data_IF_217918080860
#
_entry.id   IF_217918080860
#
_cell.length_a   1.000
_cell.length_b   1.000
_cell.length_c   1.000
_cell.angle_alpha   90.00
_cell.angle_beta   90.00
_cell.angle_gamma   90.00
#
_symmetry.space_group_name_H-M   'P 1'
#
loop_
_entity.id
_entity.type
_entity.pdbx_description
1 polymer ?
#
# COMPACT_ATOMS: atom_id res chain seq x y z
N UNK A 1 -11.66 5.29 -26.35
CA UNK A 1 -12.69 5.19 -24.51
C UNK A 1 -12.98 6.62 -24.58
N UNK A 2 -14.62 6.21 -24.54
CA UNK A 2 -16.16 7.25 -24.08
C UNK A 2 -16.98 6.83 -23.49
N UNK A 3 -17.24 5.39 -22.64
CA UNK A 3 -18.31 5.38 -22.35
C UNK A 3 -18.01 4.05 -21.14
N UNK A 4 -16.49 4.15 -20.78
CA UNK A 4 -15.73 3.35 -19.71
C UNK A 4 -16.46 3.61 -18.16
N UNK A 5 -17.60 3.06 -17.52
CA UNK A 5 -17.92 3.60 -16.57
C UNK A 5 -16.99 2.76 -15.01
N UNK A 6 -16.70 3.38 -14.53
CA UNK A 6 -15.70 3.34 -13.17
C UNK A 6 -16.54 3.06 -11.79
N UNK A 7 -16.57 2.07 -11.47
CA UNK A 7 -17.04 1.94 -9.88
C UNK A 7 -16.09 1.39 -8.81
N UNK A 8 -16.14 2.59 -8.33
CA UNK A 8 -14.80 2.83 -6.98
C UNK A 8 -15.21 2.33 -5.45
N UNK A 9 -16.73 2.36 -5.32
CA UNK A 9 -16.84 1.34 -4.79
C UNK A 9 -16.81 0.22 -4.63
N UNK A 10 -16.54 -0.58 -6.36
CA UNK A 10 -16.76 -1.76 -6.19
C UNK A 10 -15.09 -2.17 -6.18
N UNK A 11 -14.35 -1.00 -6.48
CA UNK A 11 -12.69 -1.46 -6.24
C UNK A 11 -11.97 -1.09 -4.48
N UNK A 12 -12.75 -0.50 -4.26
CA UNK A 12 -12.76 -0.63 -2.13
C UNK A 12 -12.94 -1.65 -1.67
N UNK A 13 -14.42 -2.41 -2.27
CA UNK A 13 -14.56 -3.86 -1.63
C UNK A 13 -13.68 -4.94 -2.00
N UNK A 14 -13.28 -4.71 -3.26
CA UNK A 14 -12.14 -5.65 -3.97
C UNK A 14 -10.93 -5.85 -3.15
N UNK A 15 -10.73 -4.88 -2.85
CA UNK A 15 -9.55 -4.43 -1.83
C UNK A 15 -9.16 -5.01 -0.52
N UNK A 16 -10.33 -4.24 0.33
CA UNK A 16 -11.31 -5.27 1.26
C UNK A 16 -11.37 -6.80 1.33
N UNK A 17 -11.79 -7.33 0.62
CA UNK A 17 -11.73 -8.77 0.47
C UNK A 17 -10.23 -9.41 0.32
N UNK A 18 -9.50 -8.47 0.22
CA UNK A 18 -7.97 -9.13 0.43
C UNK A 18 -7.51 -9.26 2.15
N UNK A 19 -8.56 -8.48 2.68
CA UNK A 19 -8.27 -8.54 4.22
C UNK A 19 -7.15 -8.09 4.99
N UNK A 20 -6.70 -6.88 4.15
CA UNK A 20 -5.09 -6.39 4.30
C UNK A 20 -3.82 -6.82 3.62
N UNK A 21 -4.35 -8.22 3.21
CA UNK A 21 -2.85 -8.94 2.61
C UNK A 21 -2.47 -8.17 1.62
N UNK A 22 -2.60 -7.44 0.59
CA UNK A 22 -2.03 -6.09 -0.24
C UNK A 22 -1.17 -5.38 0.51
N UNK A 23 -0.78 -4.93 2.00
CA UNK A 23 -0.17 -4.25 2.59
C UNK A 23 0.89 -5.31 3.12
N UNK A 24 1.35 -6.31 3.18
CA UNK A 24 2.25 -7.14 3.60
C UNK A 24 3.51 -6.96 3.30
N UNK A 25 3.57 -6.37 2.16
CA UNK A 25 5.03 -5.94 1.72
C UNK A 25 5.52 -4.62 2.42
N UNK A 26 4.79 -4.03 2.72
CA UNK A 26 5.08 -2.40 3.42
C UNK A 26 4.51 -2.58 4.52
N UNK A 27 4.14 -3.48 5.48
CA UNK A 27 4.45 -3.79 6.88
C UNK A 27 5.84 -4.85 7.15
N UNK A 28 6.48 -5.55 6.03
CA UNK A 28 7.22 -6.22 6.16
C UNK A 28 8.55 -4.96 6.42
N UNK A 29 8.28 -3.55 5.38
CA UNK A 29 9.24 -2.68 5.45
C UNK A 29 9.42 -2.03 6.41
N UNK A 30 7.82 -1.61 7.05
CA UNK A 30 7.89 -0.76 8.17
C UNK A 30 8.62 -2.09 9.72
N UNK A 31 8.41 -3.39 9.64
CA UNK A 31 9.19 -3.53 10.74
C UNK A 31 10.98 -3.93 10.74
N UNK A 32 11.04 -4.14 9.46
CA UNK A 32 12.54 -3.69 9.11
C UNK A 32 13.06 -2.54 9.53
N UNK A 33 12.58 -1.20 8.76
CA UNK A 33 12.85 0.02 9.28
C UNK A 33 12.97 0.21 10.84
N UNK A 34 11.83 -0.37 11.30
CA UNK A 34 11.79 -0.24 12.70
C UNK A 34 13.06 -1.07 13.83
N UNK A 35 14.16 -1.24 13.32
CA UNK A 35 15.02 -2.21 13.67
C UNK A 35 14.72 -3.88 13.85
N UNK A 36 13.93 -4.45 13.37
CA UNK A 36 13.67 -6.18 13.18
C UNK A 36 14.47 -6.80 12.14
N UNK A 37 15.52 -7.68 12.53
CA UNK A 37 16.18 -8.81 11.38
C UNK A 37 15.15 -8.45 10.30
N UNK A 38 15.88 -8.41 9.10
CA UNK A 38 15.11 -9.41 8.01
C UNK A 38 14.23 -10.81 8.01
N UNK A 39 15.33 -11.36 8.80
CA UNK A 39 14.90 -12.99 8.87
C UNK A 39 13.18 -12.75 9.62
N UNK A 40 13.34 -11.97 11.02
CA UNK A 40 12.04 -11.94 11.87
C UNK A 40 11.16 -11.46 11.46
N UNK A 41 11.38 -10.01 10.91
CA UNK A 41 10.33 -9.43 9.67
C UNK A 41 9.65 -10.63 8.98
N UNK A 42 10.26 -10.64 8.27
CA UNK A 42 9.77 -11.84 7.10
C UNK A 42 8.91 -13.08 7.80
N UNK A 43 9.45 -13.69 8.74
CA UNK A 43 8.37 -14.63 9.42
C UNK A 43 6.77 -13.93 9.96
N UNK A 44 7.52 -13.06 10.90
CA UNK A 44 5.99 -12.37 11.66
C UNK A 44 4.89 -12.04 10.45
N UNK A 45 5.11 -11.26 9.32
CA UNK A 45 4.68 -10.90 8.27
C UNK A 45 4.06 -12.06 7.24
N UNK A 46 4.93 -13.64 7.06
CA UNK A 46 4.44 -14.16 6.51
C UNK A 46 3.82 -15.34 7.20
N UNK A 47 3.83 -15.61 8.33
CA UNK A 47 2.72 -16.23 9.56
C UNK A 47 1.55 -15.65 9.74
N UNK A 48 1.27 -14.52 9.58
CA UNK A 48 0.18 -13.31 9.85
C UNK A 48 -0.68 -13.26 8.37
N UNK A 49 0.38 -13.41 7.50
CA UNK A 49 -0.20 -13.77 6.31
C UNK A 49 -1.03 -14.86 6.18
N UNK A 50 -0.51 -15.98 6.44
CA UNK A 50 -0.98 -17.65 5.92
C UNK A 50 -2.12 -17.75 6.94
N UNK A 51 -2.55 -17.25 8.20
CA UNK A 51 -3.45 -17.02 8.70
C UNK A 51 -4.40 -16.09 8.59
N UNK A 52 -4.06 -14.91 7.76
CA UNK A 52 -5.56 -14.10 7.33
C UNK A 52 -5.50 -15.18 6.20
N UNK A 53 -5.13 -15.68 5.32
CA UNK A 53 -5.32 -16.25 4.03
C UNK A 53 -6.26 -17.56 4.14
N UNK A 54 -5.88 -18.44 5.58
CA UNK A 54 -6.79 -19.55 6.01
C UNK A 54 -8.29 -19.27 6.45
N UNK A 55 -8.18 -18.08 6.50
CA UNK A 55 -9.66 -17.54 6.97
C UNK A 55 -9.74 -17.01 8.01
N UNK A 56 -8.51 -17.07 9.43
CA UNK A 56 -8.70 -16.51 10.31
C UNK A 56 -8.69 -14.49 10.43
N UNK A 57 -8.41 -14.43 10.92
CA UNK A 57 -8.75 -12.65 11.40
C UNK A 57 -8.03 -11.64 9.95
N UNK A 58 -8.16 -10.59 9.75
CA UNK A 58 -7.51 -9.83 9.13
C UNK A 58 -5.99 -9.60 9.44
N UNK A 59 -5.31 -8.90 8.68
CA UNK A 59 -3.54 -9.44 8.52
C UNK A 59 -3.17 -8.17 9.89
N UNK A 60 -3.74 -6.96 10.16
CA UNK A 60 -3.76 -6.29 11.00
C UNK A 60 -3.66 -6.87 12.16
N UNK A 61 -4.61 -7.64 12.66
CA UNK A 61 -5.00 -8.30 13.96
C UNK A 61 -4.04 -9.49 13.89
N UNK A 62 -3.56 -10.01 13.00
CA UNK A 62 -3.10 -11.19 12.97
C UNK A 62 -1.80 -10.47 13.67
N UNK A 63 -1.47 -9.81 12.71
CA UNK A 63 0.24 -8.88 13.36
C UNK A 63 0.08 -9.11 14.64
N UNK A 64 -0.92 -8.22 15.01
CA UNK A 64 -0.97 -7.91 16.16
C UNK A 64 -0.82 -9.04 17.28
N UNK A 65 -0.94 -10.17 17.16
CA UNK A 65 -1.32 -11.04 17.97
C UNK A 65 -0.03 -12.44 17.93
N UNK A 66 0.52 -11.78 16.75
CA UNK A 66 1.92 -12.97 16.71
C UNK A 66 3.28 -12.39 17.72
N UNK A 67 3.68 -13.46 18.27
CA UNK A 67 3.89 -13.47 19.74
C UNK A 67 5.79 -12.89 19.23
N UNK A 68 6.06 -13.25 18.34
CA UNK A 68 7.68 -12.47 18.14
C UNK A 68 7.00 -10.83 17.41
N UNK A 69 5.86 -10.38 17.53
CA UNK A 69 5.94 -9.08 17.23
C UNK A 69 6.20 -8.38 18.48
N UNK A 70 7.19 -7.29 18.93
CA UNK A 70 7.66 -6.81 20.32
C UNK A 70 6.38 -5.82 20.37
N UNK A 71 6.31 -6.22 21.55
CA UNK A 71 4.85 -5.23 22.57
C UNK A 71 4.92 -3.84 22.53
N UNK A 72 6.66 -3.22 22.52
CA UNK A 72 7.08 -2.14 21.89
C UNK A 72 6.39 -1.33 21.07
N UNK A 73 6.30 -2.41 20.12
CA UNK A 73 6.37 -1.83 18.65
C UNK A 73 5.36 -0.83 18.76
N UNK A 74 5.27 0.70 18.03
CA UNK A 74 4.19 1.38 18.25
C UNK A 74 3.05 1.29 17.19
N UNK A 75 1.72 1.24 17.50
CA UNK A 75 0.77 0.73 16.88
C UNK A 75 0.13 1.95 15.61
N UNK A 76 0.70 3.24 15.57
CA UNK A 76 0.79 4.07 15.06
C UNK A 76 1.56 3.97 13.64
N UNK A 77 2.54 3.28 14.12
CA UNK A 77 3.76 2.58 12.65
C UNK A 77 3.44 1.73 11.85
N UNK A 78 1.97 0.84 12.86
CA UNK A 78 1.93 -0.60 12.30
C UNK A 78 0.67 -0.15 11.66
N UNK A 79 -0.35 0.85 12.17
CA UNK A 79 -1.44 1.75 11.14
C UNK A 79 -0.70 1.76 10.08
N UNK A 80 0.26 2.63 10.12
CA UNK A 80 0.72 3.35 8.64
C UNK A 80 1.21 2.64 7.68
N UNK A 81 1.70 1.46 7.82
CA UNK A 81 2.17 0.63 7.04
C UNK A 81 0.26 -0.32 6.51
N UNK A 82 -0.75 0.31 6.70
CA UNK A 82 -1.72 -0.19 5.99
C UNK A 82 -2.39 0.90 5.28
N UNK A 83 -1.93 2.13 5.02
CA UNK A 83 -2.01 3.29 4.04
C UNK A 83 -1.97 3.25 2.76
N UNK A 84 -2.66 2.97 1.90
CA UNK A 84 -2.78 2.89 0.02
C UNK A 84 -1.65 4.35 0.17
N UNK A 85 -1.84 5.61 0.20
CA UNK A 85 -1.20 6.73 -0.37
C UNK A 85 0.12 6.58 -0.73
N UNK A 86 1.27 5.96 -0.06
CA UNK A 86 2.51 6.06 -0.30
C UNK A 86 2.68 5.33 -1.95
N UNK A 87 2.11 4.41 -1.80
CA UNK A 87 1.87 3.45 -3.29
C UNK A 87 1.60 4.33 -4.16
N UNK A 88 0.48 5.26 -4.28
CA UNK A 88 0.14 6.27 -5.33
C UNK A 88 1.30 8.02 -5.72
N UNK A 89 2.05 7.86 -4.39
CA UNK A 89 3.08 8.68 -4.71
C UNK A 89 3.45 9.09 -5.50
N UNK A 90 4.10 8.26 -6.70
CA UNK A 90 4.42 8.69 -8.12
C UNK A 90 3.45 8.68 -9.13
N UNK A 91 1.90 9.00 -9.07
CA UNK A 91 1.13 8.82 -9.95
C UNK A 91 1.04 10.27 -10.73
N UNK A 92 1.67 11.67 -10.34
CA UNK A 92 1.59 12.68 -10.87
C UNK A 92 2.62 12.71 -12.01
N UNK A 93 4.16 12.48 -11.54
CA UNK A 93 5.03 12.31 -12.57
C UNK A 93 4.84 10.84 -13.53
N UNK A 94 4.05 10.11 -13.41
CA UNK A 94 3.82 9.20 -14.59
C UNK A 94 2.77 9.58 -15.33
N UNK A 95 1.36 10.37 -14.78
CA UNK A 95 0.79 10.83 -15.67
C UNK A 95 0.94 11.95 -16.50
N UNK A 96 2.19 12.94 -15.88
CA UNK A 96 2.72 14.32 -16.84
C UNK A 96 4.09 13.77 -17.99
N UNK A 97 4.62 12.84 -17.70
CA UNK A 97 5.35 11.62 -18.55
C UNK A 97 4.40 11.13 -19.36
N UNK A 98 3.62 10.42 -19.33
CA UNK A 98 2.52 10.17 -20.33
C UNK A 98 1.37 11.13 -21.20
N UNK A 99 0.93 11.71 -20.42
CA UNK A 99 -0.16 12.74 -21.31
C UNK A 99 0.27 14.34 -20.84
N UNK A 100 1.84 14.54 -20.55
CA UNK A 100 1.79 15.53 -20.88
C UNK A 100 2.31 15.94 -22.24
N UNK A 101 1.13 16.61 -23.00
CA UNK A 101 1.20 17.28 -24.49
C UNK A 101 2.21 18.67 -24.83
N UNK A 102 2.67 18.49 -26.06
CA UNK A 102 3.77 19.29 -26.24
C UNK A 102 3.19 20.91 -26.09
N UNK A 103 4.38 21.51 -25.23
CA UNK A 103 4.22 22.79 -24.81
C UNK A 103 4.30 23.62 -26.32
N UNK A 104 3.81 24.05 -27.34
CA UNK A 104 3.42 24.61 -28.28
C UNK A 104 3.95 25.89 -28.07
N UNK A 105 5.01 26.50 -28.03
CA UNK A 105 5.71 27.34 -27.55
C UNK A 105 5.86 28.54 -28.80
N UNK A 106 4.89 29.42 -28.94
CA UNK A 106 4.43 30.31 -30.47
C UNK A 106 4.07 31.17 -29.52
N UNK A 107 4.93 31.95 -28.72
CA UNK A 107 5.30 33.53 -28.56
C UNK A 107 4.98 34.05 -29.90
N UNK A 108 4.68 35.33 -29.65
CA UNK A 108 5.19 36.45 -30.77
C UNK A 108 4.60 36.51 -32.08
N UNK A 109 3.32 36.60 -32.60
CA UNK A 109 3.28 37.12 -33.79
C UNK A 109 2.73 38.75 -33.08
N UNK A 110 3.24 39.94 -33.33
CA UNK A 110 2.95 41.18 -33.53
C UNK A 110 2.15 41.60 -34.40
N UNK A 111 1.27 42.38 -34.07
CA UNK A 111 1.04 43.47 -34.59
C UNK A 111 -0.20 44.55 -33.47
#
# INVERSE_FOLDING_TARGET
>A
LKDLIVYPEKMKQNLDMTRGLVYSQSVLLALTRAGLSRETAYKIVQDAAMETWSGSNDLMTNLKLHPELPSSFPEKDLLAAFDPAPFMSGLDEIYDRVLGEHHHHSGNEGC
#
